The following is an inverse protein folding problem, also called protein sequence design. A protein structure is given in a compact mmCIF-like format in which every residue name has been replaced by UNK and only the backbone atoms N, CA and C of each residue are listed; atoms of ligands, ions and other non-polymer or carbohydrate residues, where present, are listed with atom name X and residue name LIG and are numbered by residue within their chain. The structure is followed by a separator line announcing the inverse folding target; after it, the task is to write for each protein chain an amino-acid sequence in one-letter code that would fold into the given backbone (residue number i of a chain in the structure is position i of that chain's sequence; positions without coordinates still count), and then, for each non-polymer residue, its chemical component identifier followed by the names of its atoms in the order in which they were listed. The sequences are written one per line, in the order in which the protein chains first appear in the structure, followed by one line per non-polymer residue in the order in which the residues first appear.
data_IF_147026782896
#
_entry.id   IF_147026782896
#
_cell.length_a   1.000
_cell.length_b   1.000
_cell.length_c   1.000
_cell.angle_alpha   90.00
_cell.angle_beta   90.00
_cell.angle_gamma   90.00
#
_symmetry.space_group_name_H-M   'P 1'
#
loop_
_entity.id
_entity.type
_entity.pdbx_description
1 polymer ?
#
# COMPACT_ATOMS: atom_id res chain seq x y z
N UNK A 1 -6.28 27.01 -23.91
CA UNK A 1 -7.39 26.62 -23.59
C UNK A 1 -8.36 26.03 -22.47
N UNK A 2 -9.78 26.01 -22.23
CA UNK A 2 -9.61 25.94 -20.56
C UNK A 2 -10.42 23.91 -21.55
N UNK A 3 -10.29 23.28 -19.89
CA UNK A 3 -10.33 21.81 -20.36
C UNK A 3 -11.94 22.01 -20.50
N UNK A 4 -12.64 22.63 -20.00
CA UNK A 4 -14.19 22.77 -20.15
C UNK A 4 -14.64 22.91 -21.73
N UNK A 5 -14.11 23.20 -22.75
CA UNK A 5 -13.78 24.16 -24.19
C UNK A 5 -13.81 22.55 -24.70
N UNK A 6 -12.88 21.43 -25.08
CA UNK A 6 -12.53 20.36 -25.12
C UNK A 6 -13.76 19.50 -26.14
N UNK A 7 -15.15 19.09 -24.98
CA UNK A 7 -15.76 18.40 -25.67
C UNK A 7 -17.35 19.59 -25.11
N UNK A 8 -17.62 19.91 -26.63
CA UNK A 8 -19.01 20.37 -26.89
C UNK A 8 -20.44 19.91 -26.73
N UNK A 9 -20.83 20.79 -26.36
CA UNK A 9 -22.25 19.55 -25.88
C UNK A 9 -22.75 18.85 -26.68
N UNK A 10 -22.43 19.10 -28.17
CA UNK A 10 -22.99 18.33 -29.20
C UNK A 10 -22.70 17.27 -29.28
N UNK A 11 -21.38 17.12 -28.74
CA UNK A 11 -20.34 15.81 -28.82
C UNK A 11 -20.81 14.85 -27.77
N UNK A 12 -21.18 15.52 -26.78
CA UNK A 12 -21.41 14.70 -25.47
C UNK A 12 -22.94 14.49 -25.46
N UNK A 13 -23.88 15.24 -26.45
CA UNK A 13 -25.06 14.33 -26.78
C UNK A 13 -25.42 13.11 -27.96
N UNK A 14 -24.16 12.69 -28.03
CA UNK A 14 -23.56 11.76 -28.31
C UNK A 14 -24.12 10.61 -28.15
N UNK A 15 -23.37 9.90 -26.58
CA UNK A 15 -23.65 9.24 -25.99
C UNK A 15 -25.06 8.98 -25.48
N UNK A 16 -25.39 7.40 -25.70
CA UNK A 16 -26.95 7.30 -25.90
C UNK A 16 -27.23 6.44 -24.38
N UNK A 17 -25.82 5.57 -23.87
CA UNK A 17 -26.04 4.79 -22.86
C UNK A 17 -24.71 4.84 -22.35
N UNK A 18 -24.59 4.43 -20.87
CA UNK A 18 -23.44 4.91 -19.62
C UNK A 18 -22.20 3.97 -20.47
N UNK A 19 -22.73 2.93 -20.93
CA UNK A 19 -21.66 2.06 -21.66
C UNK A 19 -20.63 2.52 -22.78
N UNK A 20 -21.54 3.23 -23.59
CA UNK A 20 -21.02 4.34 -24.86
C UNK A 20 -19.91 5.48 -24.50
N UNK A 21 -20.47 5.79 -23.18
CA UNK A 21 -19.34 6.85 -22.58
C UNK A 21 -18.36 6.22 -22.09
N UNK A 22 -18.45 4.94 -21.58
CA UNK A 22 -17.14 4.31 -20.70
C UNK A 22 -16.67 3.74 -21.75
N UNK A 23 -17.06 3.24 -22.86
CA UNK A 23 -15.94 2.85 -24.10
C UNK A 23 -15.59 4.21 -24.51
N UNK A 24 -15.87 5.53 -25.09
CA UNK A 24 -14.77 6.27 -24.89
C UNK A 24 -13.80 6.76 -24.63
N UNK A 25 -14.37 6.89 -22.78
CA UNK A 25 -13.34 7.29 -22.02
C UNK A 25 -12.15 5.97 -21.84
N UNK A 26 -12.25 4.71 -22.37
CA UNK A 26 -11.88 3.94 -22.19
C UNK A 26 -10.63 4.23 -23.43
N UNK A 27 -10.83 4.65 -24.24
CA UNK A 27 -10.41 4.79 -25.69
C UNK A 27 -9.43 5.93 -25.55
N UNK A 28 -10.15 6.96 -24.67
CA UNK A 28 -9.28 8.45 -24.57
C UNK A 28 -8.08 8.26 -23.88
N UNK A 29 -8.34 7.30 -22.56
CA UNK A 29 -6.98 6.89 -21.42
C UNK A 29 -6.34 5.90 -22.63
N UNK A 30 -6.45 4.79 -23.23
CA UNK A 30 -5.73 4.40 -24.04
C UNK A 30 -4.56 5.64 -24.85
N UNK A 31 -5.14 6.27 -26.25
CA UNK A 31 -4.23 6.87 -26.58
C UNK A 31 -3.41 8.28 -25.27
N UNK A 32 -4.18 8.59 -24.40
CA UNK A 32 -3.31 9.23 -23.49
C UNK A 32 -2.05 8.65 -22.91
N UNK A 33 -2.16 7.47 -22.21
CA UNK A 33 -1.09 6.66 -21.63
C UNK A 33 -0.10 6.72 -23.29
N UNK A 34 -0.55 6.04 -24.67
CA UNK A 34 0.38 6.37 -25.63
C UNK A 34 1.05 7.49 -25.96
N UNK A 35 0.31 8.86 -25.70
CA UNK A 35 0.79 9.58 -26.25
C UNK A 35 2.15 10.14 -25.13
N UNK A 36 1.72 9.76 -23.75
CA UNK A 36 2.08 10.21 -22.67
C UNK A 36 3.87 9.42 -22.70
N UNK A 37 3.42 8.03 -22.75
CA UNK A 37 4.60 7.33 -23.10
C UNK A 37 5.64 7.97 -24.65
N UNK A 38 5.09 8.18 -25.55
CA UNK A 38 5.89 8.79 -26.55
C UNK A 38 6.33 10.21 -26.01
N UNK A 39 5.69 10.86 -25.22
CA UNK A 39 6.50 11.91 -24.96
C UNK A 39 7.53 12.11 -23.74
N UNK A 40 7.73 10.76 -23.02
CA UNK A 40 8.63 10.39 -22.37
C UNK A 40 9.80 9.46 -23.05
N UNK A 41 9.63 9.09 -24.29
CA UNK A 41 10.31 8.90 -25.10
C UNK A 41 11.17 9.88 -25.39
N UNK A 42 10.88 10.77 -25.92
CA UNK A 42 11.10 12.24 -26.80
C UNK A 42 12.00 12.96 -25.60
N UNK A 43 11.97 13.04 -24.49
CA UNK A 43 12.48 13.38 -23.36
C UNK A 43 13.91 12.63 -23.12
N UNK A 44 13.54 10.69 -23.34
CA UNK A 44 15.00 10.14 -23.36
C UNK A 44 15.68 10.55 -24.45
N UNK A 45 15.20 10.11 -25.22
CA UNK A 45 16.31 10.40 -26.59
C UNK A 45 16.22 12.09 -26.64
N UNK A 46 16.05 12.86 -26.48
CA UNK A 46 16.62 14.80 -26.28
C UNK A 46 15.99 14.84 -27.72
N UNK A 47 15.49 14.46 -28.40
CA UNK A 47 14.38 14.87 -29.67
C UNK A 47 13.41 13.84 -30.04
N UNK A 48 12.69 14.85 -31.12
CA UNK A 48 11.24 14.30 -31.82
C UNK A 48 11.00 13.33 -32.64
N UNK A 49 9.96 12.66 -32.83
CA UNK A 49 9.94 11.48 -33.75
C UNK A 49 10.20 12.56 -35.52
N UNK A 50 11.03 11.76 -35.84
CA UNK A 50 12.07 12.42 -37.73
C UNK A 50 12.31 13.54 -37.45
N UNK A 51 12.84 13.72 -36.28
CA UNK A 51 13.50 14.92 -36.14
C UNK A 51 15.45 14.28 -36.69
N UNK A 52 15.55 15.65 -37.00
CA UNK A 52 17.43 14.88 -37.58
C UNK A 52 18.24 15.35 -36.17
N UNK A 53 19.12 14.21 -36.29
CA UNK A 53 19.95 14.26 -34.71
C UNK A 53 21.29 13.32 -35.10
N UNK A 54 22.17 13.76 -34.58
CA UNK A 54 23.28 13.33 -34.13
C UNK A 54 23.39 11.95 -33.21
N UNK A 55 22.61 12.06 -32.48
CA UNK A 55 22.50 10.88 -31.15
C UNK A 55 22.53 9.53 -31.54
N UNK A 56 23.67 8.81 -30.92
CA UNK A 56 23.97 7.08 -31.20
C UNK A 56 22.66 6.47 -31.10
N UNK A 57 21.40 6.91 -30.40
CA UNK A 57 20.11 5.68 -29.56
C UNK A 57 19.19 6.32 -30.79
N UNK A 58 18.18 5.34 -31.17
CA UNK A 58 17.36 5.88 -32.17
C UNK A 58 15.75 5.18 -31.71
N UNK A 59 14.86 6.10 -31.93
CA UNK A 59 13.33 5.05 -32.10
C UNK A 59 13.54 3.77 -32.51
N UNK A 60 12.68 2.35 -32.27
CA UNK A 60 12.94 0.90 -32.62
C UNK A 60 11.37 0.62 -32.38
N UNK A 61 10.04 1.27 -33.29
CA UNK A 61 8.95 1.29 -32.67
C UNK A 61 8.42 1.02 -31.65
N UNK A 62 7.35 -0.01 -32.10
CA UNK A 62 6.70 -0.39 -30.34
C UNK A 62 6.71 -1.32 -30.09
N UNK A 63 6.36 -1.71 -28.93
CA UNK A 63 5.87 -3.16 -27.97
C UNK A 63 4.65 -3.23 -27.75
N UNK A 64 3.71 -4.02 -28.39
CA UNK A 64 2.52 -4.15 -27.74
C UNK A 64 2.62 -4.62 -26.36
N UNK A 65 1.65 -3.90 -25.17
CA UNK A 65 1.42 -4.51 -23.95
C UNK A 65 0.16 -4.27 -23.81
N UNK A 66 -0.04 -5.32 -22.44
CA UNK A 66 -1.50 -5.18 -22.45
C UNK A 66 -1.19 -4.41 -20.80
N UNK A 67 -2.36 -3.65 -20.55
CA UNK A 67 -2.39 -2.88 -19.32
C UNK A 67 -3.84 -2.71 -18.81
N UNK A 68 -3.74 -2.87 -17.71
CA UNK A 68 -4.96 -3.19 -16.75
C UNK A 68 -5.04 -1.44 -16.01
N UNK A 69 -6.54 -1.11 -16.36
CA UNK A 69 -6.73 0.10 -15.51
C UNK A 69 -8.56 0.15 -15.04
N UNK A 70 -8.09 1.23 -14.39
CA UNK A 70 -10.00 0.86 -14.25
C UNK A 70 -11.25 1.01 -14.78
N UNK A 71 -11.17 1.17 -16.58
CA UNK A 71 -11.77 1.18 -17.53
C UNK A 71 -11.65 -0.41 -17.71
N UNK A 72 -11.03 -0.96 -17.14
CA UNK A 72 -10.43 -2.88 -17.22
C UNK A 72 -9.43 -2.85 -18.45
N UNK A 73 -9.49 -3.84 -18.68
CA UNK A 73 -8.02 -4.49 -19.80
C UNK A 73 -8.19 -3.47 -21.25
N UNK A 74 -6.78 -2.66 -21.68
CA UNK A 74 -6.19 -2.48 -22.75
C UNK A 74 -5.29 -2.85 -23.25
N UNK A 75 -5.23 -2.94 -24.64
CA UNK A 75 -3.56 -3.44 -25.17
C UNK A 75 -3.33 -1.52 -25.75
N UNK A 76 -2.13 -1.22 -24.77
CA UNK A 76 -1.04 -0.03 -25.33
C UNK A 76 -0.21 0.04 -26.24
N UNK A 77 0.20 0.44 -26.99
CA UNK A 77 1.55 0.55 -27.91
C UNK A 77 2.62 1.16 -27.15
N UNK A 78 3.04 0.57 -26.53
CA UNK A 78 4.52 1.07 -25.61
C UNK A 78 5.98 1.36 -26.83
N UNK A 79 6.38 2.82 -26.90
CA UNK A 79 7.83 2.63 -27.83
C UNK A 79 8.73 2.51 -26.97
N UNK A 80 10.16 2.36 -28.37
CA UNK A 80 11.14 1.80 -27.56
C UNK A 80 12.30 2.38 -28.08
N UNK A 81 13.68 2.14 -28.06
CA UNK A 81 14.79 3.03 -28.29
C UNK A 81 15.79 1.59 -28.87
N UNK A 82 16.72 2.12 -29.68
CA UNK A 82 17.36 0.73 -30.32
C UNK A 82 18.36 0.15 -29.41
N UNK A 83 18.73 1.06 -28.03
CA UNK A 83 19.19 0.42 -27.58
C UNK A 83 18.82 -0.07 -25.99
N UNK A 84 17.97 -0.30 -26.20
CA UNK A 84 16.67 -0.82 -25.42
C UNK A 84 17.04 0.08 -23.77
N UNK A 85 17.87 1.36 -23.70
CA UNK A 85 18.17 1.84 -22.36
C UNK A 85 16.68 2.72 -21.63
N UNK A 86 15.72 2.93 -22.75
CA UNK A 86 14.41 3.77 -22.18
C UNK A 86 13.69 2.57 -21.06
N UNK A 87 13.43 2.80 -19.87
CA UNK A 87 12.77 2.94 -19.20
C UNK A 87 11.49 3.60 -18.37
N UNK A 88 10.06 3.58 -18.95
CA UNK A 88 9.14 4.39 -18.90
C UNK A 88 8.97 4.62 -16.99
N UNK A 89 8.61 5.37 -17.03
CA UNK A 89 7.83 6.01 -15.44
C UNK A 89 6.44 5.73 -15.58
N UNK A 90 5.53 5.88 -16.74
CA UNK A 90 4.48 6.10 -16.61
C UNK A 90 3.81 4.47 -16.45
N UNK A 91 4.36 3.55 -17.21
CA UNK A 91 4.13 2.39 -17.12
C UNK A 91 5.71 1.51 -17.30
N UNK A 92 5.81 1.06 -16.01
CA UNK A 92 7.58 0.38 -15.82
C UNK A 92 7.31 -0.68 -16.60
N UNK A 93 8.81 -1.15 -17.22
CA UNK A 93 9.06 -2.59 -17.94
C UNK A 93 8.43 -3.71 -16.71
N UNK A 94 7.44 -4.87 -17.33
CA UNK A 94 7.24 -5.85 -16.58
C UNK A 94 5.92 -5.49 -15.81
N UNK A 95 5.46 -4.21 -15.45
CA UNK A 95 4.33 -4.07 -15.06
C UNK A 95 3.04 -3.60 -16.10
N UNK A 96 1.95 -4.34 -15.72
CA UNK A 96 1.01 -4.25 -16.22
C UNK A 96 -0.15 -3.27 -15.66
N UNK A 97 0.11 -3.01 -14.30
CA UNK A 97 -0.84 -2.10 -14.14
C UNK A 97 -0.66 -0.43 -13.75
N UNK A 98 -1.52 0.33 -14.17
CA UNK A 98 -1.38 1.64 -13.82
C UNK A 98 -2.11 1.85 -12.92
N UNK A 99 -1.99 2.81 -11.55
CA UNK A 99 -2.03 3.28 -10.36
C UNK A 99 -3.22 3.22 -10.44
N UNK A 100 -3.93 2.88 -9.01
CA UNK A 100 -4.78 3.22 -8.45
C UNK A 100 -5.98 2.06 -7.70
N UNK A 101 -5.90 0.48 -8.76
CA UNK A 101 -6.56 -0.42 -8.46
C UNK A 101 -5.87 -1.33 -6.80
N UNK A 102 -4.34 -1.15 -6.91
CA UNK A 102 -3.83 -1.81 -5.60
C UNK A 102 -4.22 -0.66 -4.42
N UNK A 103 -4.50 0.58 -4.35
CA UNK A 103 -5.51 0.87 -2.77
C UNK A 103 -6.64 0.53 -2.63
N UNK A 104 -7.32 -0.25 -3.86
CA UNK A 104 -8.54 -0.54 -3.48
C UNK A 104 -8.43 -2.15 -2.50
N UNK A 105 -7.20 -2.74 -3.49
CA UNK A 105 -7.23 -4.12 -3.27
C UNK A 105 -6.33 -4.08 -1.71
N UNK A 106 -5.69 -3.17 -1.63
CA UNK A 106 -5.50 -3.23 0.16
C UNK A 106 -5.95 -2.48 0.97
N UNK A 107 -7.18 -1.56 0.95
CA UNK A 107 -8.31 -1.67 1.30
C UNK A 107 -9.69 -2.70 1.72
N UNK A 108 -9.51 -3.53 1.02
CA UNK A 108 -10.76 -4.25 1.19
C UNK A 108 -9.87 -5.78 2.00
N UNK A 109 -8.36 -5.67 1.41
CA UNK A 109 -7.18 -6.72 2.54
C UNK A 109 -7.64 -5.81 4.19
N UNK A 110 -7.75 -4.72 4.17
CA UNK A 110 -7.52 -4.17 5.69
C UNK A 110 -9.07 -4.36 6.38
N UNK A 111 -10.07 -4.53 5.27
CA UNK A 111 -11.41 -4.75 5.93
C UNK A 111 -11.90 -6.57 5.81
N UNK A 112 -10.46 -7.04 6.49
CA UNK A 112 -10.65 -8.65 6.30
C UNK A 112 -11.19 -9.50 5.20
N UNK A 113 -11.32 -8.83 4.09
CA UNK A 113 -11.45 -9.92 2.94
C UNK A 113 -10.86 -10.74 2.43
N UNK A 114 -11.10 -12.28 2.34
CA UNK A 114 -10.12 -13.07 1.71
C UNK A 114 -9.60 -12.68 0.33
N UNK A 115 -8.32 -12.99 -0.46
CA UNK A 115 -7.41 -12.91 -1.10
C UNK A 115 -8.49 -13.40 -2.59
N UNK A 116 -9.67 -14.43 -2.16
CA UNK A 116 -10.50 -15.15 -3.16
C UNK A 116 -11.54 -13.96 -3.30
N UNK A 117 -12.41 -13.43 -1.94
CA UNK A 117 -13.46 -12.34 -2.21
C UNK A 117 -12.95 -11.19 -2.64
N UNK A 118 -12.19 -10.67 -2.69
CA UNK A 118 -11.27 -9.74 -2.99
C UNK A 118 -10.90 -9.70 -4.81
N UNK A 119 -10.86 -10.68 -5.51
CA UNK A 119 -10.49 -11.23 -6.45
C UNK A 119 -12.25 -11.10 -7.34
N UNK A 120 -13.09 -11.81 -6.59
CA UNK A 120 -14.41 -11.60 -6.80
C UNK A 120 -15.21 -10.42 -6.89
N UNK A 121 -15.36 -9.65 -6.00
CA UNK A 121 -15.06 -8.10 -5.84
C UNK A 121 -14.66 -7.43 -6.72
N UNK A 122 -13.36 -7.20 -7.73
CA UNK A 122 -12.51 -6.60 -8.39
C UNK A 122 -13.19 -7.33 -9.60
N UNK A 123 -13.48 -8.30 -10.01
CA UNK A 123 -14.55 -8.96 -10.85
C UNK A 123 -15.60 -8.30 -11.44
N UNK A 124 -16.66 -8.46 -10.34
CA UNK A 124 -18.00 -7.72 -10.34
C UNK A 124 -17.98 -6.43 -10.52
N UNK A 125 -17.01 -5.72 -9.44
CA UNK A 125 -17.35 -4.36 -9.76
C UNK A 125 -17.09 -3.61 -10.81
N UNK A 126 -15.20 -4.28 -11.18
CA UNK A 126 -14.55 -3.12 -11.93
C UNK A 126 -14.06 -4.24 -13.24
N UNK A 127 -14.79 -5.69 -13.98
CA UNK A 127 -15.11 -6.38 -15.05
C UNK A 127 -13.73 -6.66 -15.00
N UNK A 128 -12.67 -7.11 -14.01
CA UNK A 128 -11.14 -7.12 -14.33
C UNK A 128 -10.67 -8.43 -13.74
N UNK A 129 -10.04 -9.21 -13.78
CA UNK A 129 -9.47 -10.47 -13.46
C UNK A 129 -8.23 -10.23 -13.03
N UNK A 130 -7.89 -10.27 -11.66
CA UNK A 130 -6.77 -10.64 -10.45
C UNK A 130 -6.51 -11.68 -9.81
N UNK A 131 -5.70 -12.13 -10.16
CA UNK A 131 -5.50 -13.87 -9.55
C UNK A 131 -4.80 -13.32 -7.98
N UNK A 132 -5.39 -14.46 -7.45
CA UNK A 132 -4.78 -14.64 -5.43
C UNK A 132 -3.48 -13.83 -5.30
N UNK A 133 -2.88 -14.44 -6.36
CA UNK A 133 -1.48 -14.50 -6.00
C UNK A 133 -0.83 -13.08 -6.51
N UNK A 134 -1.59 -12.41 -7.72
CA UNK A 134 -1.31 -10.91 -7.63
C UNK A 134 -1.93 -9.78 -6.51
N UNK A 135 -3.15 -10.25 -5.84
CA UNK A 135 -3.66 -9.60 -4.39
C UNK A 135 -2.17 -9.64 -3.71
N UNK A 136 -2.18 -10.94 -3.66
CA UNK A 136 -0.59 -11.22 -2.66
C UNK A 136 0.33 -10.45 -2.63
N UNK A 137 0.82 -10.37 -4.01
CA UNK A 137 2.01 -9.71 -4.47
C UNK A 137 1.76 -7.76 -3.87
N UNK A 138 0.18 -7.16 -4.26
CA UNK A 138 -0.13 -5.91 -3.82
C UNK A 138 -0.10 -5.83 -2.71
N UNK A 139 -0.81 -6.80 -1.52
CA UNK A 139 -0.57 -6.51 0.10
C UNK A 139 0.77 -6.59 0.22
N UNK A 140 1.42 -7.09 -0.01
CA UNK A 140 3.03 -7.54 0.06
C UNK A 140 4.05 -6.02 0.23
N UNK A 141 3.39 -5.22 -0.95
CA UNK A 141 3.64 -3.92 -0.73
C UNK A 141 4.10 -3.36 0.49
N UNK A 142 2.79 -2.66 1.00
CA UNK A 142 2.53 -2.60 2.24
C UNK A 142 3.63 -3.13 3.47
N UNK A 143 4.53 -4.29 3.64
CA UNK A 143 5.51 -4.58 4.35
C UNK A 143 6.38 -3.52 4.62
N UNK A 144 6.60 -2.79 4.08
CA UNK A 144 7.91 -2.00 4.23
C UNK A 144 6.89 -0.68 5.18
N UNK A 145 6.00 -0.46 4.92
CA UNK A 145 4.97 0.33 5.48
C UNK A 145 4.94 0.09 6.79
N UNK A 146 4.29 -1.10 7.10
CA UNK A 146 4.21 -2.16 8.48
C UNK A 146 5.76 -1.81 9.18
N UNK A 147 6.47 -2.12 8.51
CA UNK A 147 8.12 -1.95 9.16
C UNK A 147 8.30 -0.58 9.82
N UNK A 148 8.04 0.33 8.89
CA UNK A 148 8.51 1.68 9.31
C UNK A 148 7.60 2.31 10.06
N UNK A 149 5.84 1.88 10.28
CA UNK A 149 5.01 2.56 11.32
C UNK A 149 5.76 1.60 12.49
N UNK A 150 5.69 0.57 12.72
CA UNK A 150 6.47 -0.36 13.39
C UNK A 150 7.64 0.44 14.28
N UNK A 151 8.22 1.26 13.37
CA UNK A 151 9.35 1.77 14.13
C UNK A 151 9.84 2.69 14.53
N UNK A 152 8.39 3.69 13.90
CA UNK A 152 8.12 5.26 13.75
C UNK A 152 8.05 5.95 15.60
N UNK A 153 8.90 6.66 15.76
CA UNK A 153 9.18 7.62 16.47
C UNK A 153 8.25 7.98 17.04
N UNK A 154 8.11 7.79 18.84
CA UNK A 154 6.42 7.67 19.99
C UNK A 154 6.78 9.08 20.69
N UNK A 155 6.04 9.83 21.12
CA UNK A 155 5.64 10.81 22.03
C UNK A 155 6.62 10.45 23.38
N UNK A 156 7.46 11.49 24.42
CA UNK A 156 7.89 11.48 25.10
C UNK A 156 7.32 10.84 26.80
N UNK A 157 5.93 11.41 26.58
CA UNK A 157 5.14 11.02 27.37
C UNK A 157 3.80 10.31 27.15
N UNK A 158 2.96 9.68 27.67
CA UNK A 158 2.12 8.90 27.63
C UNK A 158 0.68 8.69 28.89
N UNK A 159 -0.11 9.10 28.96
CA UNK A 159 -0.66 9.61 30.47
C UNK A 159 -1.19 7.99 30.65
N UNK A 160 -1.77 7.64 29.53
CA UNK A 160 -2.26 5.81 30.02
C UNK A 160 -1.66 5.28 29.27
N UNK A 161 -1.06 3.86 29.12
CA UNK A 161 -1.13 2.95 28.13
C UNK A 161 -1.67 1.15 28.82
N UNK A 162 -2.67 1.22 27.76
CA UNK A 162 -3.23 -0.30 28.06
C UNK A 162 -2.34 -1.36 27.37
N UNK A 163 -2.07 -2.44 27.73
CA UNK A 163 -1.58 -3.39 27.51
C UNK A 163 -2.43 -4.67 27.19
N UNK A 164 -2.55 -5.25 25.52
CA UNK A 164 -3.21 -6.36 26.34
C UNK A 164 -2.54 -7.32 24.90
N UNK A 165 -3.41 -8.80 24.86
CA UNK A 165 -2.89 -9.60 23.76
C UNK A 165 -4.35 -10.39 23.27
N UNK A 166 -4.01 -10.33 22.06
CA UNK A 166 -5.12 -11.40 21.38
C UNK A 166 -4.89 -12.43 20.58
N UNK A 167 -5.21 -13.76 21.41
CA UNK A 167 -4.63 -14.95 20.81
C UNK A 167 -5.64 -15.74 19.19
N UNK A 168 -4.89 -16.20 18.43
CA UNK A 168 -5.26 -16.40 16.84
C UNK A 168 -4.76 -17.66 16.73
N UNK A 169 -5.14 -18.77 15.94
CA UNK A 169 -4.84 -20.02 15.03
C UNK A 169 -3.91 -19.57 14.26
N UNK A 170 -2.51 -19.41 14.08
CA UNK A 170 -2.06 -19.97 12.69
C UNK A 170 -1.13 -21.31 12.31
N UNK A 171 -0.68 -21.53 11.43
CA UNK A 171 -0.74 -23.06 10.96
C UNK A 171 1.29 -22.31 10.99
N UNK A 172 2.29 -23.01 11.78
CA UNK A 172 3.31 -22.93 11.61
C UNK A 172 3.46 -24.19 11.69
N UNK A 173 4.71 -24.40 10.20
CA UNK A 173 5.36 -26.24 10.34
C UNK A 173 4.25 -27.10 10.51
N UNK A 174 3.38 -26.85 9.34
CA UNK A 174 2.15 -28.11 9.40
C UNK A 174 1.10 -28.50 10.40
N UNK A 175 1.66 -28.06 11.65
CA UNK A 175 0.50 -27.88 12.80
C UNK A 175 -0.25 -26.47 12.67
N UNK A 176 -1.52 -26.21 13.74
CA UNK A 176 -2.27 -25.25 14.06
C UNK A 176 -1.40 -25.03 15.56
N UNK A 177 -0.77 -23.78 15.28
CA UNK A 177 -0.74 -23.04 16.85
C UNK A 177 -1.41 -22.07 17.16
N UNK A 178 -1.53 -22.21 18.65
CA UNK A 178 -1.88 -20.41 19.09
C UNK A 178 -0.75 -19.02 19.32
N UNK A 179 -1.05 -18.35 18.89
CA UNK A 179 0.01 -17.41 18.71
C UNK A 179 -0.71 -15.83 19.61
N UNK A 180 -0.16 -15.04 19.68
CA UNK A 180 -0.56 -14.25 20.83
C UNK A 180 0.10 -12.84 19.66
N UNK A 181 -1.08 -12.02 19.81
CA UNK A 181 -0.20 -10.57 19.03
C UNK A 181 -1.11 -9.46 20.50
N UNK A 182 0.55 -9.26 21.38
CA UNK A 182 0.41 -8.08 21.97
C UNK A 182 0.10 -6.71 21.50
N UNK A 183 -0.61 -5.85 21.97
CA UNK A 183 -1.05 -4.74 21.45
C UNK A 183 -0.58 -3.54 22.60
N UNK A 184 -0.20 -2.52 22.31
CA UNK A 184 -0.14 -1.31 23.96
C UNK A 184 -0.83 0.03 22.36
N UNK A 185 -1.54 0.09 23.42
CA UNK A 185 -2.50 1.59 23.19
C UNK A 185 -2.26 2.50 24.20
N UNK A 186 -1.56 4.00 23.86
CA UNK A 186 -1.47 4.66 24.72
C UNK A 186 -2.07 6.05 24.35
N UNK A 187 -2.43 6.67 25.78
CA UNK A 187 -3.22 8.14 25.81
C UNK A 187 -2.36 9.25 25.76
N UNK A 188 -2.53 9.96 24.19
CA UNK A 188 -1.44 10.98 24.50
C UNK A 188 -2.28 12.34 25.71
N UNK A 189 -1.02 13.48 25.97
CA UNK A 189 -1.58 14.48 26.16
C UNK A 189 -2.41 15.40 25.60
N UNK A 190 -2.94 15.08 24.34
CA UNK A 190 -3.90 16.02 23.50
C UNK A 190 -5.15 14.87 23.86
N UNK A 191 -5.34 13.91 24.84
CA UNK A 191 -6.65 13.43 25.05
C UNK A 191 -6.42 12.26 23.91
N UNK A 192 -5.98 12.01 22.71
CA UNK A 192 -5.83 11.04 21.55
C UNK A 192 -5.39 10.06 21.96
N UNK A 193 -6.35 8.41 21.74
CA UNK A 193 -5.44 7.37 21.72
C UNK A 193 -4.74 7.02 20.17
N UNK A 194 -3.61 6.55 20.37
CA UNK A 194 -2.96 5.76 19.49
C UNK A 194 -2.18 4.51 19.90
N UNK A 195 -2.64 3.74 18.78
CA UNK A 195 -1.84 2.39 19.11
C UNK A 195 0.01 2.58 18.84
N UNK A 196 0.55 2.09 20.02
CA UNK A 196 2.11 2.41 20.03
C UNK A 196 2.67 1.27 19.40
N UNK A 197 2.21 -0.20 18.87
CA UNK A 197 2.72 -1.20 18.69
C UNK A 197 2.04 -2.72 18.56
N UNK A 198 2.51 -3.43 17.80
CA UNK A 198 1.57 -4.86 17.69
C UNK A 198 3.05 -5.88 17.66
N UNK A 199 3.25 -6.64 18.49
CA UNK A 199 4.46 -7.78 18.80
C UNK A 199 3.19 -9.36 18.77
N UNK A 200 4.51 -9.86 17.66
CA UNK A 200 3.53 -11.36 17.46
C UNK A 200 4.83 -11.89 18.47
N UNK A 201 4.22 -12.84 19.72
CA UNK A 201 4.69 -13.62 20.58
C UNK A 201 4.20 -14.78 20.95
N UNK A 202 5.14 -15.85 20.96
CA UNK A 202 4.41 -17.73 20.67
C UNK A 202 4.13 -17.72 22.44
N UNK A 203 4.75 -16.86 23.58
CA UNK A 203 4.13 -16.85 25.01
C UNK A 203 4.16 -15.99 25.73
N UNK A 204 3.33 -15.64 26.35
CA UNK A 204 3.12 -14.38 27.46
C UNK A 204 4.35 -14.51 28.62
N UNK A 205 4.95 -14.02 28.76
CA UNK A 205 6.52 -13.35 29.74
C UNK A 205 7.05 -12.50 29.81
N UNK A 206 7.21 -11.99 31.22
CA UNK A 206 7.95 -10.97 31.34
C UNK A 206 8.96 -10.41 30.70
N UNK A 207 10.01 -11.57 30.32
CA UNK A 207 10.88 -11.68 29.10
C UNK A 207 10.30 -10.80 28.14
N UNK A 208 9.30 -11.15 27.31
CA UNK A 208 8.38 -10.79 26.57
C UNK A 208 8.20 -9.25 26.87
N UNK A 209 7.51 -8.80 27.84
CA UNK A 209 6.92 -7.46 28.06
C UNK A 209 8.29 -6.55 28.12
N UNK A 210 9.47 -7.55 28.64
CA UNK A 210 10.66 -6.44 28.68
C UNK A 210 11.18 -5.98 27.82
N UNK A 211 11.11 -6.87 26.48
CA UNK A 211 10.96 -6.57 24.91
C UNK A 211 10.48 -5.40 24.57
N UNK A 212 9.12 -5.41 24.60
CA UNK A 212 8.15 -4.75 24.34
C UNK A 212 7.86 -3.25 24.79
N UNK A 213 8.58 -3.11 26.31
CA UNK A 213 9.07 -1.47 26.73
C UNK A 213 9.77 -1.02 26.51
N UNK A 214 11.46 -2.30 26.18
CA UNK A 214 12.56 -1.59 25.87
C UNK A 214 12.32 -1.31 24.17
N UNK A 215 11.86 -1.66 23.59
CA UNK A 215 11.27 -1.03 22.25
C UNK A 215 10.45 0.48 22.06
N UNK A 216 9.61 0.41 22.92
CA UNK A 216 8.76 1.52 23.45
C UNK A 216 9.93 3.12 23.67
N UNK A 217 10.75 2.60 24.78
CA UNK A 217 11.57 3.22 25.41
C UNK A 217 12.58 4.01 24.04
N UNK A 218 13.14 2.59 22.81
CA UNK A 218 14.20 3.16 22.08
C UNK A 218 13.88 3.83 20.89
N UNK A 219 12.08 4.00 20.99
CA UNK A 219 11.46 4.59 19.93
C UNK A 219 10.94 6.05 20.64
N UNK A 220 11.40 6.89 21.48
CA UNK A 220 11.38 7.71 22.20
C UNK A 220 11.10 8.34 23.50
N UNK A 221 10.17 6.74 23.88
CA UNK A 221 9.24 7.12 25.34
C UNK A 221 10.01 7.15 26.56
N UNK A 222 9.89 8.57 27.19
CA UNK A 222 10.59 8.82 28.25
C UNK A 222 9.59 8.32 29.35
N UNK A 223 8.22 8.46 29.35
CA UNK A 223 7.58 8.17 30.83
C UNK A 223 5.95 7.56 30.54
N UNK A 224 5.61 7.12 30.89
CA UNK A 224 4.56 6.28 31.15
C UNK A 224 3.81 6.79 32.52
N UNK A 225 2.60 7.55 32.84
CA UNK A 225 2.19 7.94 34.28
C UNK A 225 1.48 6.62 34.64
N UNK A 226 0.29 6.21 33.74
CA UNK A 226 -0.16 4.85 34.50
C UNK A 226 0.00 4.00 33.09
N UNK A 227 -0.15 2.74 33.70
CA UNK A 227 0.32 1.40 33.24
C UNK A 227 -1.13 0.77 33.39
N UNK A 228 -1.85 -0.21 32.56
CA UNK A 228 -3.30 -0.61 32.72
C UNK A 228 -2.90 -2.04 31.84
N UNK A 229 -3.09 -3.18 32.59
CA UNK A 229 -2.37 -4.41 32.54
C UNK A 229 -3.26 -5.78 32.85
N UNK A 230 -3.33 -6.44 32.42
CA UNK A 230 -4.09 -7.64 32.76
C UNK A 230 -2.91 -8.93 34.39
N UNK A 231 -3.12 -9.07 34.78
CA UNK A 231 -2.36 -9.66 36.27
C UNK A 231 -1.65 -10.78 35.62
N UNK A 232 -0.79 -10.00 35.35
CA UNK A 232 0.38 -11.27 35.35
C UNK A 232 1.69 -11.27 35.52
N UNK A 233 2.08 -12.32 36.50
CA UNK A 233 3.31 -12.58 37.13
C UNK A 233 4.59 -12.26 36.60
N UNK A 234 5.13 -10.91 37.31
CA UNK A 234 6.15 -10.28 37.16
C UNK A 234 6.23 -9.16 36.12
N UNK A 235 5.17 -9.31 35.85
CA UNK A 235 4.66 -7.87 34.72
C UNK A 235 5.24 -6.68 35.26
N UNK A 236 4.40 -6.10 36.46
CA UNK A 236 4.65 -5.15 37.27
C UNK A 236 6.13 -4.49 37.28
N UNK A 237 6.87 -5.73 38.11
CA UNK A 237 8.21 -5.52 38.07
C UNK A 237 8.96 -5.16 37.14
N UNK A 238 8.67 -6.18 35.79
CA UNK A 238 9.09 -5.39 34.17
C UNK A 238 8.83 -3.92 34.10
N UNK A 239 7.85 -3.67 34.50
CA UNK A 239 7.19 -2.25 33.88
C UNK A 239 8.02 -1.12 35.08
N UNK A 240 8.39 -1.23 36.04
CA UNK A 240 9.01 -0.34 37.06
C UNK A 240 11.01 -0.81 36.77
N UNK A 241 11.09 -1.36 35.95
CA UNK A 241 12.66 -2.10 35.64
C UNK A 241 12.51 -0.47 34.45
N UNK A 242 11.80 -0.44 33.47
CA UNK A 242 12.17 0.40 32.31
C UNK A 242 11.75 1.70 32.80
N UNK A 243 10.31 1.65 33.00
CA UNK A 243 9.26 2.86 33.46
C UNK A 243 8.94 3.54 34.75
N UNK A 244 10.25 3.44 35.70
CA UNK A 244 9.84 3.36 37.31
C UNK A 244 8.65 4.32 38.11
N UNK A 245 8.63 5.42 37.72
CA UNK A 245 7.92 6.54 38.36
C UNK A 245 6.49 6.32 37.70
N UNK A 246 6.56 5.30 36.52
CA UNK A 246 4.48 4.64 35.92
C UNK A 246 4.13 3.75 37.34
N UNK A 247 2.80 4.43 37.30
CA UNK A 247 1.89 4.01 38.44
C UNK A 247 0.77 2.05 37.33
N UNK A 248 1.21 1.37 38.06
CA UNK A 248 0.68 0.27 37.72
C UNK A 248 -0.74 -0.11 37.84
N UNK A 249 -1.60 0.09 37.70
CA UNK A 249 -3.44 -0.13 37.98
C UNK A 249 -3.76 -1.59 37.41
#
# INVERSE_FOLDING_TARGET
MKKEELFKDAFLKQFKTGEELTGFLKQLQKRGIEKMLEGELDGHLGYSKHEQTNMSNARNGFTQKKVRTSFGESQIQVPRDREATFNPMLVPKRKNMVDGIENVIVSLYAKGMSNSDIEEQIREVYNFEVSTSTISRITDVITNDIVAWQNRPLEPVYLIVWMDGIVFKVRENSKVINKTIYIAVGLRRDGKKEVLGLWLGKNESAAFWMSVLTDLKARGVEDLLITATDNLNGFTDTIKTVFPESKTQ
#
